data_IF_262320197244
#
_entry.id   IF_262320197244
#
_cell.length_a   1.000
_cell.length_b   1.000
_cell.length_c   1.000
_cell.angle_alpha   90.00
_cell.angle_beta   90.00
_cell.angle_gamma   90.00
#
_symmetry.space_group_name_H-M   'P 1'
#
loop_
_entity.id
_entity.type
_entity.pdbx_description
1 polymer ?
#
# COMPACT_ATOMS: atom_id res chain seq x y z
N UNK A 1 21.54 -28.46 6.04
CA UNK A 1 19.63 -28.62 6.17
C UNK A 1 19.90 -27.32 7.00
N UNK A 2 18.38 -26.98 6.56
CA UNK A 2 18.53 -25.64 6.41
C UNK A 2 18.15 -24.61 7.68
N UNK A 3 18.51 -23.59 7.65
CA UNK A 3 17.39 -22.61 8.74
C UNK A 3 17.65 -20.92 8.43
N UNK A 4 16.90 -20.42 7.70
CA UNK A 4 16.57 -18.67 7.86
C UNK A 4 16.40 -18.40 8.90
N UNK A 5 17.34 -17.14 8.73
CA UNK A 5 17.15 -16.44 9.94
C UNK A 5 17.44 -14.91 10.42
N UNK A 6 16.10 -14.15 10.53
CA UNK A 6 15.74 -12.58 10.39
C UNK A 6 17.09 -11.86 9.76
N UNK A 7 17.10 -10.62 8.61
CA UNK A 7 18.32 -9.71 9.04
C UNK A 7 18.01 -8.82 10.08
N UNK A 8 18.93 -9.09 11.49
CA UNK A 8 19.47 -8.46 12.24
C UNK A 8 19.89 -6.67 11.88
N UNK A 9 19.72 -6.01 13.08
CA UNK A 9 19.60 -4.44 13.07
C UNK A 9 20.70 -3.73 12.37
N UNK A 10 21.02 -3.40 11.31
CA UNK A 10 22.14 -2.32 11.59
C UNK A 10 22.33 -1.52 12.30
N UNK A 11 22.49 -1.14 13.46
CA UNK A 11 23.02 -0.33 14.27
C UNK A 11 23.70 0.73 14.01
N UNK A 12 23.57 2.59 14.39
CA UNK A 12 24.76 3.54 14.43
C UNK A 12 25.65 3.14 13.65
N UNK A 13 25.44 4.42 12.79
CA UNK A 13 26.50 5.75 12.34
C UNK A 13 25.76 6.38 11.07
N UNK A 14 25.22 7.85 11.41
CA UNK A 14 24.72 8.88 10.59
C UNK A 14 25.27 8.93 9.19
N UNK A 15 24.00 8.28 8.48
CA UNK A 15 23.54 9.11 7.51
C UNK A 15 22.51 9.81 7.46
N UNK A 16 22.74 11.58 7.14
CA UNK A 16 21.98 12.26 7.41
C UNK A 16 21.26 12.17 5.58
N UNK A 17 20.20 11.68 5.49
CA UNK A 17 19.22 12.42 4.54
C UNK A 17 18.09 11.38 4.51
N UNK A 18 16.35 11.58 4.54
CA UNK A 18 16.05 10.48 5.07
C UNK A 18 15.73 9.58 3.58
N UNK A 19 15.81 8.10 3.72
CA UNK A 19 15.96 6.75 3.10
C UNK A 19 14.12 7.13 2.75
N UNK A 20 14.05 7.97 2.03
CA UNK A 20 12.64 8.02 1.30
C UNK A 20 12.80 8.05 -0.29
N UNK A 21 13.40 6.94 -1.20
CA UNK A 21 13.37 6.77 -2.97
C UNK A 21 12.61 5.36 -3.11
N UNK A 22 13.33 3.95 -2.26
CA UNK A 22 12.42 3.30 -2.12
C UNK A 22 11.37 2.84 -2.55
N UNK A 23 10.66 3.49 -1.51
CA UNK A 23 9.70 3.45 -0.72
C UNK A 23 8.14 3.56 -1.42
N UNK A 24 8.55 5.17 -2.25
CA UNK A 24 7.93 6.23 -2.58
C UNK A 24 7.96 5.15 -4.42
N UNK A 25 9.33 4.79 -4.44
CA UNK A 25 9.03 4.01 -5.96
C UNK A 25 8.24 2.80 -6.38
N UNK A 26 7.75 2.64 -4.97
CA UNK A 26 6.54 1.49 -5.21
C UNK A 26 5.16 1.83 -5.16
N UNK A 27 4.93 2.81 -4.92
CA UNK A 27 3.33 3.84 -4.91
C UNK A 27 3.52 4.18 -5.97
N UNK A 28 4.31 5.25 -6.50
CA UNK A 28 4.22 5.22 -7.86
C UNK A 28 4.08 3.91 -9.23
N UNK A 29 4.33 3.29 -9.09
CA UNK A 29 3.50 2.10 -9.94
C UNK A 29 2.06 1.85 -9.80
N UNK A 30 1.23 2.44 -8.64
CA UNK A 30 0.33 2.13 -8.59
C UNK A 30 -0.91 2.89 -9.32
N UNK A 31 -1.84 2.63 -10.25
CA UNK A 31 -2.45 3.14 -11.20
C UNK A 31 -3.51 4.15 -10.79
N UNK A 32 -3.98 5.18 -11.24
CA UNK A 32 -5.25 6.13 -10.21
C UNK A 32 -6.28 5.57 -9.72
N UNK A 33 -6.58 3.73 -10.49
CA UNK A 33 -7.86 3.40 -10.37
C UNK A 33 -7.44 1.95 -8.44
N UNK A 34 -6.28 1.84 -8.83
CA UNK A 34 -5.43 1.47 -7.94
C UNK A 34 -5.01 2.36 -6.05
N UNK A 35 -4.99 3.68 -6.74
CA UNK A 35 -4.53 4.72 -5.83
C UNK A 35 -6.60 5.03 -5.01
N UNK A 36 -7.29 4.54 -5.62
CA UNK A 36 -8.76 4.74 -5.35
C UNK A 36 -8.71 3.88 -4.08
N UNK A 37 -8.78 2.72 -4.78
CA UNK A 37 -9.19 1.66 -4.15
C UNK A 37 -7.89 1.29 -2.57
N UNK A 38 -6.94 1.64 -2.68
CA UNK A 38 -6.52 1.81 -1.84
C UNK A 38 -6.43 2.96 -0.35
N UNK A 39 -7.15 4.21 -0.98
CA UNK A 39 -7.36 5.13 0.07
C UNK A 39 -8.84 4.61 0.84
N UNK A 40 -9.50 4.21 -0.03
CA UNK A 40 -11.04 3.56 0.23
C UNK A 40 -10.74 2.97 1.48
N UNK A 41 -9.71 1.61 1.42
CA UNK A 41 -9.95 0.89 2.43
C UNK A 41 -8.98 1.59 3.66
N UNK A 42 -7.81 2.54 3.52
CA UNK A 42 -7.91 3.29 4.48
C UNK A 42 -8.72 3.90 4.95
N UNK A 43 -9.22 4.32 4.78
CA UNK A 43 -11.29 4.99 4.68
C UNK A 43 -12.01 3.69 5.76
N UNK A 44 -11.48 2.59 5.71
CA UNK A 44 -11.87 1.03 6.23
C UNK A 44 -13.30 0.90 5.30
N UNK A 45 -13.93 0.95 4.37
CA UNK A 45 -14.77 0.56 3.53
C UNK A 45 -14.12 -0.98 3.23
N UNK A 46 -15.18 -1.35 2.96
CA UNK A 46 -15.40 -3.14 2.95
C UNK A 46 -15.26 -3.17 1.33
N UNK A 47 -14.72 -4.63 0.35
CA UNK A 47 -14.60 -5.06 -1.08
C UNK A 47 -16.06 -4.79 -1.31
N UNK A 48 -17.21 -4.38 -0.69
CA UNK A 48 -18.37 -4.27 -1.17
C UNK A 48 -19.27 -2.70 -1.48
N UNK A 49 -18.79 -2.15 -0.22
CA UNK A 49 -18.76 -0.71 -0.46
C UNK A 49 -17.84 0.22 -1.32
N UNK A 50 -16.48 -0.47 -1.26
CA UNK A 50 -15.81 0.19 -2.38
C UNK A 50 -16.43 -0.01 -3.67
N UNK A 51 -16.67 -1.30 -4.19
CA UNK A 51 -17.00 -2.13 -5.83
C UNK A 51 -18.16 -0.85 -5.59
N UNK A 52 -19.42 -0.83 -5.08
CA UNK A 52 -20.47 -0.08 -4.95
C UNK A 52 -19.92 1.47 -5.44
N UNK A 53 -18.80 2.19 -4.32
CA UNK A 53 -18.86 3.67 -4.44
C UNK A 53 -18.00 3.62 -5.99
N UNK A 54 -17.28 3.25 -6.40
CA UNK A 54 -16.23 2.84 -7.15
C UNK A 54 -17.28 2.28 -8.82
N UNK A 55 -18.49 1.76 -8.98
CA UNK A 55 -19.38 1.57 -9.90
C UNK A 55 -18.90 0.01 -10.36
N UNK A 56 -17.98 -0.88 -9.68
CA UNK A 56 -17.54 -2.06 -10.66
C UNK A 56 -17.99 -3.30 -9.95
N UNK A 57 -17.85 -4.40 -10.32
CA UNK A 57 -18.26 -5.71 -9.43
C UNK A 57 -16.89 -5.74 -7.85
N UNK A 58 -17.16 -6.27 -7.50
CA UNK A 58 -16.66 -7.23 -6.20
C UNK A 58 -15.56 -7.38 -6.60
N UNK A 59 -15.19 -8.47 -7.63
CA UNK A 59 -14.29 -9.62 -7.93
C UNK A 59 -13.46 -8.32 -8.73
N UNK A 60 -13.83 -7.18 -8.78
CA UNK A 60 -12.93 -6.05 -9.83
C UNK A 60 -11.91 -5.56 -8.69
N UNK A 61 -12.41 -5.33 -7.40
CA UNK A 61 -12.31 -4.76 -6.12
C UNK A 61 -11.05 -5.77 -6.04
N UNK A 62 -11.38 -7.33 -5.47
CA UNK A 62 -10.43 -8.55 -5.38
C UNK A 62 -9.38 -8.59 -6.26
N UNK A 63 -9.15 -7.70 -6.94
CA UNK A 63 -8.31 -7.89 -8.33
C UNK A 63 -7.41 -6.96 -8.12
N UNK A 64 -7.97 -5.88 -7.70
CA UNK A 64 -7.26 -4.83 -7.41
C UNK A 64 -6.35 -4.66 -6.45
N UNK A 65 -7.23 -5.01 -5.15
CA UNK A 65 -6.33 -5.46 -4.05
C UNK A 65 -4.97 -6.79 -3.96
N UNK A 66 -5.40 -7.88 -5.25
CA UNK A 66 -4.31 -8.25 -5.61
C UNK A 66 -3.15 -7.83 -5.79
N UNK A 67 -3.45 -6.37 -6.82
CA UNK A 67 -2.38 -6.30 -7.59
C UNK A 67 -1.98 -5.21 -6.71
N UNK A 68 -2.25 -3.97 -6.29
CA UNK A 68 -1.33 -3.52 -4.48
C UNK A 68 -0.88 -4.28 -4.25
N UNK A 69 -0.94 -5.28 -3.10
CA UNK A 69 -0.34 -6.21 -2.68
C UNK A 69 1.21 -6.87 -3.23
N UNK A 70 0.88 -7.06 -4.94
CA UNK A 70 1.90 -7.51 -5.10
C UNK A 70 3.46 -5.83 -5.71
N UNK A 71 2.74 -4.76 -6.37
CA UNK A 71 3.17 -3.89 -6.43
C UNK A 71 3.73 -3.38 -5.26
N UNK A 72 3.47 -3.38 -4.00
CA UNK A 72 3.69 -3.47 -2.34
C UNK A 72 4.39 -3.55 -2.27
N UNK A 73 4.59 -4.75 -2.40
CA UNK A 73 5.24 -6.25 -1.89
C UNK A 73 4.60 -6.61 -0.48
N UNK A 74 3.26 -6.68 -0.17
CA UNK A 74 2.92 -7.03 1.00
C UNK A 74 2.27 -8.18 1.38
N UNK A 75 2.78 -8.64 2.34
CA UNK A 75 2.34 -10.42 2.78
C UNK A 75 1.51 -10.24 3.71
N UNK A 76 0.66 -11.63 3.41
CA UNK A 76 -0.49 -12.15 4.45
C UNK A 76 -1.65 -11.38 3.84
N UNK A 77 -2.85 -11.88 4.85
CA UNK A 77 -4.20 -11.63 4.58
C UNK A 77 -4.67 -9.98 4.60
N UNK A 78 -4.32 -9.63 5.63
CA UNK A 78 -4.92 -8.26 6.03
C UNK A 78 -3.92 -7.20 6.23
N UNK A 79 -2.80 -7.42 5.21
CA UNK A 79 -1.63 -6.60 5.31
C UNK A 79 -2.02 -5.22 4.69
N UNK A 80 -2.59 -5.52 3.42
CA UNK A 80 -2.62 -4.36 3.09
C UNK A 80 -4.37 -3.39 3.71
N UNK A 81 -5.18 -4.00 4.35
CA UNK A 81 -5.53 -3.31 5.85
C UNK A 81 -5.06 -2.50 6.78
N UNK A 82 -3.81 -3.16 6.79
CA UNK A 82 -3.37 -2.27 7.97
C UNK A 82 -2.09 -1.37 7.26
N UNK A 83 -1.97 -1.75 5.96
CA UNK A 83 -0.95 -0.61 5.23
C UNK A 83 -1.58 0.53 5.14
N UNK A 84 -2.80 0.23 4.78
CA UNK A 84 -3.79 1.53 4.48
C UNK A 84 -4.18 2.57 5.38
N UNK A 85 -4.77 1.62 6.15
CA UNK A 85 -5.11 2.03 7.83
C UNK A 85 -4.13 3.14 8.59
N UNK A 86 -3.12 2.41 8.94
CA UNK A 86 -1.83 2.74 9.57
C UNK A 86 -0.98 3.78 8.93
N UNK A 87 -1.03 4.06 7.59
CA UNK A 87 -0.56 5.16 6.84
C UNK A 87 -1.68 6.07 6.10
N UNK A 88 -2.67 6.04 6.35
CA UNK A 88 -3.90 6.88 5.94
C UNK A 88 -3.66 8.37 5.75
N UNK A 89 -3.35 8.96 6.45
CA UNK A 89 -3.04 10.54 6.18
C UNK A 89 -1.74 10.83 5.35
N UNK A 90 -0.60 9.93 5.59
CA UNK A 90 0.51 10.31 4.46
C UNK A 90 0.26 9.37 2.98
N UNK A 91 -0.63 8.63 3.12
CA UNK A 91 -0.89 8.01 1.64
C UNK A 91 -2.31 9.37 0.94
N UNK A 92 -2.84 9.67 1.49
CA UNK A 92 -3.46 11.01 0.42
C UNK A 92 -2.72 12.02 0.83
N UNK A 93 -1.51 12.35 1.37
CA UNK A 93 -0.76 13.36 1.15
C UNK A 93 0.09 12.73 0.02
N UNK A 94 0.76 11.81 -0.33
CA UNK A 94 1.52 11.31 -1.53
C UNK A 94 0.93 11.41 -2.25
N UNK A 95 -0.97 10.98 -2.88
CA UNK A 95 -1.74 10.84 -3.84
C UNK A 95 -2.05 12.29 -4.39
N UNK A 96 -2.08 13.46 -3.17
CA UNK A 96 -2.52 14.56 -3.65
C UNK A 96 -1.06 15.21 -4.39
N UNK A 97 -0.04 15.17 -3.28
CA UNK A 97 1.72 15.45 -4.37
C UNK A 97 1.63 14.64 -5.52
N UNK A 98 1.47 13.41 -6.36
CA UNK A 98 1.57 13.20 -7.30
C UNK A 98 0.40 13.16 -8.59
N UNK A 99 -1.12 13.64 -7.97
CA UNK A 99 -1.83 13.71 -9.05
C UNK A 99 -2.69 15.45 -8.63
N UNK A 100 -1.88 16.04 -8.56
CA UNK A 100 -2.76 17.43 -8.61
C UNK A 100 -4.02 17.91 -9.66
#
# INVERSE_FOLDING_TARGET
MILNSDPAPISSDFISEPTYPIFYHRLFKLTMREWSVLLLIGDGLTTSEIAEHLFVEPKSIANYKGRIRMKLKLTGQNSLFVFSFSNKEHLNKIHQMLQP
#
